data_IF_115689520301
#
_entry.id   IF_115689520301
#
_cell.length_a   1.000
_cell.length_b   1.000
_cell.length_c   1.000
_cell.angle_alpha   90.00
_cell.angle_beta   90.00
_cell.angle_gamma   90.00
#
_symmetry.space_group_name_H-M   'P 1'
#
loop_
_entity.id
_entity.type
_entity.pdbx_description
1 polymer ?
#
# COMPACT_ATOMS: atom_id res chain seq x y z
N UNK A 1 22.57 4.97 0.86
CA UNK A 1 21.30 4.91 0.51
C UNK A 1 21.47 4.40 -0.63
N UNK A 2 20.56 3.22 -0.87
CA UNK A 2 20.79 2.40 -2.26
C UNK A 2 19.54 2.52 -3.22
N UNK A 3 19.49 2.45 -4.19
CA UNK A 3 18.32 2.57 -5.46
C UNK A 3 17.16 1.84 -4.84
N UNK A 4 17.58 0.69 -4.06
CA UNK A 4 16.26 0.20 -3.32
C UNK A 4 14.97 1.26 -2.27
N UNK A 5 16.50 1.54 -1.06
CA UNK A 5 15.49 2.82 -0.51
C UNK A 5 14.73 4.17 -1.20
N UNK A 6 15.19 4.10 -2.19
CA UNK A 6 14.71 5.70 -2.71
C UNK A 6 13.04 4.92 -3.69
N UNK A 7 13.24 3.68 -4.21
CA UNK A 7 12.10 3.19 -4.42
C UNK A 7 10.86 3.09 -3.07
N UNK A 8 11.52 2.60 -2.10
CA UNK A 8 10.77 2.13 -1.18
C UNK A 8 10.57 3.54 -0.59
N UNK A 9 10.95 5.13 -0.60
CA UNK A 9 10.69 6.30 0.17
C UNK A 9 9.36 6.55 -0.63
N UNK A 10 9.71 6.74 -2.42
CA UNK A 10 9.05 7.14 -3.11
C UNK A 10 7.18 5.99 -3.44
N UNK A 11 6.99 4.89 -3.23
CA UNK A 11 6.92 3.51 -2.83
C UNK A 11 5.57 4.33 -1.79
N UNK A 12 5.76 4.42 -0.82
CA UNK A 12 5.48 5.01 0.55
C UNK A 12 4.71 6.23 0.24
N UNK A 13 5.48 7.16 0.06
CA UNK A 13 4.41 8.36 -0.66
C UNK A 13 3.79 8.41 -1.43
N UNK A 14 3.56 7.28 -2.14
CA UNK A 14 2.45 7.43 -3.05
C UNK A 14 1.07 6.50 -2.50
N UNK A 15 1.16 5.80 -1.58
CA UNK A 15 0.28 4.89 -0.71
C UNK A 15 -0.16 5.78 -0.16
N UNK A 16 0.55 6.84 1.06
CA UNK A 16 -0.02 7.83 1.81
C UNK A 16 -0.79 8.68 1.28
N UNK A 17 -0.70 8.97 -0.03
CA UNK A 17 -1.71 9.89 -1.02
C UNK A 17 -2.69 8.98 -1.84
N UNK A 18 -2.89 8.13 -1.17
CA UNK A 18 -4.52 7.31 -1.54
C UNK A 18 -4.17 6.86 -2.67
N UNK A 19 -3.61 6.49 -3.58
CA UNK A 19 -3.00 6.09 -4.59
C UNK A 19 -3.14 4.21 -4.95
N UNK A 20 -3.67 3.61 -5.81
CA UNK A 20 -4.10 2.47 -5.47
C UNK A 20 -3.03 1.29 -6.13
N UNK A 21 -2.76 0.56 -5.46
CA UNK A 21 -1.79 -0.49 -5.21
C UNK A 21 -1.44 -0.90 -6.87
N UNK A 22 -2.39 -1.49 -7.74
CA UNK A 22 -2.41 -1.89 -8.65
C UNK A 22 -1.72 -0.82 -9.69
N UNK A 23 -2.11 0.70 -9.58
CA UNK A 23 -1.59 1.88 -10.67
C UNK A 23 -0.05 2.24 -9.92
N UNK A 24 0.77 1.82 -8.47
CA UNK A 24 2.02 1.85 -8.35
C UNK A 24 2.47 0.58 -8.87
N UNK A 25 2.04 -0.49 -8.27
CA UNK A 25 2.73 -1.02 -9.30
C UNK A 25 2.82 -1.56 -10.55
N UNK A 26 2.09 -0.78 -11.68
CA UNK A 26 2.42 -1.07 -12.78
C UNK A 26 2.99 0.27 -13.21
N UNK A 27 3.38 1.62 -12.27
CA UNK A 27 4.16 2.48 -12.21
C UNK A 27 5.54 2.18 -11.92
N UNK A 28 6.06 0.89 -11.12
CA UNK A 28 6.88 0.89 -10.82
C UNK A 28 7.63 -0.33 -11.96
N UNK A 29 7.27 -0.93 -12.74
CA UNK A 29 7.23 -1.95 -13.35
C UNK A 29 7.37 -3.32 -12.64
N UNK A 30 6.87 -3.50 -11.50
CA UNK A 30 6.53 -4.50 -10.92
C UNK A 30 6.49 -5.87 -11.79
N UNK A 31 6.80 -7.07 -11.80
CA UNK A 31 6.13 -7.99 -12.70
C UNK A 31 5.55 -8.69 -11.27
N UNK A 32 6.26 -8.89 -9.98
CA UNK A 32 5.34 -9.62 -9.15
C UNK A 32 4.99 -7.98 -8.66
N UNK A 33 3.54 -8.40 -7.58
CA UNK A 33 2.52 -7.65 -7.11
C UNK A 33 3.81 -7.85 -5.55
N UNK A 34 4.30 -9.34 -5.42
CA UNK A 34 4.92 -9.49 -3.85
C UNK A 34 6.10 -8.56 -3.23
N UNK A 35 6.62 -7.99 -4.23
CA UNK A 35 7.88 -6.98 -3.62
C UNK A 35 7.14 -5.58 -3.26
N UNK A 36 6.32 -5.19 -3.78
CA UNK A 36 5.52 -4.20 -4.10
C UNK A 36 4.79 -4.21 -2.32
N UNK A 37 3.98 -5.60 -2.69
CA UNK A 37 2.99 -5.76 -1.34
C UNK A 37 3.68 -6.58 0.16
N UNK A 38 4.63 -6.32 -0.05
CA UNK A 38 5.97 -6.64 1.19
C UNK A 38 6.13 -5.13 2.00
N UNK A 39 6.49 -4.03 1.13
CA UNK A 39 6.62 -3.25 1.79
C UNK A 39 5.23 -2.38 2.37
N UNK A 40 4.10 -2.86 1.77
CA UNK A 40 3.32 -2.09 2.02
C UNK A 40 2.28 -2.93 3.46
N UNK A 41 2.60 -4.07 3.39
CA UNK A 41 1.80 -5.09 4.57
C UNK A 41 2.30 -4.44 5.86
N UNK A 42 3.92 -3.63 6.11
CA UNK A 42 3.89 -3.34 7.14
C UNK A 42 3.17 -1.76 7.30
N UNK A 43 2.91 -1.00 6.83
CA UNK A 43 1.98 0.10 6.06
C UNK A 43 0.42 -0.26 6.50
N UNK A 44 0.78 -1.14 6.07
CA UNK A 44 -1.37 -1.27 5.90
C UNK A 44 -1.85 -2.08 7.24
N UNK A 45 -0.75 -2.75 7.63
CA UNK A 45 -1.42 -3.00 9.01
C UNK A 45 -1.18 -2.14 10.50
N UNK A 46 -0.66 -1.41 10.26
CA UNK A 46 -1.13 0.05 11.34
C UNK A 46 -2.59 0.67 10.62
N UNK A 47 -2.74 0.28 9.29
CA UNK A 47 -4.49 0.58 9.30
C UNK A 47 -5.57 -0.53 9.67
N UNK A 48 -5.26 -1.63 10.05
CA UNK A 48 -5.69 -2.98 10.41
C UNK A 48 -6.95 -2.98 11.44
N UNK A 49 -6.65 -2.10 12.12
CA UNK A 49 -7.24 -1.97 13.58
C UNK A 49 -8.86 -1.13 13.14
N UNK A 50 -8.88 -1.09 11.85
CA UNK A 50 -10.05 -0.48 11.71
C UNK A 50 -10.89 -1.05 10.49
N UNK A 51 -10.42 -2.00 9.71
CA UNK A 51 -11.22 -2.52 8.91
C UNK A 51 -12.40 -3.16 9.00
N UNK A 52 -12.59 -3.88 9.35
CA UNK A 52 -14.03 -4.55 10.58
C UNK A 52 -14.98 -3.14 10.57
N UNK A 53 -14.47 -2.27 11.33
CA UNK A 53 -15.43 -1.42 11.68
C UNK A 53 -15.65 -0.77 10.56
N UNK A 54 -14.98 -0.29 9.63
CA UNK A 54 -15.21 0.34 8.03
C UNK A 54 -16.39 -0.29 7.40
N UNK A 55 -16.18 -1.63 7.39
CA UNK A 55 -17.25 -3.04 7.04
C UNK A 55 -18.82 -2.88 7.56
N UNK A 56 -18.54 -3.04 8.94
CA UNK A 56 -19.76 -2.93 9.70
C UNK A 56 -20.50 -1.23 9.65
N UNK A 57 -19.77 -0.53 9.31
CA UNK A 57 -20.72 0.77 8.76
C UNK A 57 -21.06 0.40 7.59
N UNK A 58 -20.38 -0.18 6.74
CA UNK A 58 -21.32 0.18 5.09
C UNK A 58 -21.77 -1.20 4.91
N UNK A 59 -22.08 -1.94 5.68
CA UNK A 59 -23.38 -2.95 5.88
C UNK A 59 -24.80 -1.91 6.63
N UNK A 60 -24.18 -1.22 7.89
CA UNK A 60 -25.20 -0.63 8.51
C UNK A 60 -25.95 1.11 7.68
N UNK A 61 -25.61 0.95 6.51
CA UNK A 61 -26.11 2.15 5.53
C UNK A 61 -26.97 1.52 4.56
#
# INVERSE_FOLDING_TARGET
>A
MSLHGFRHTYTSLLFESGINIKEIQKQLGHSKVEMTLNVYTHLSRNNNNNIGSKFDNYLNN
#
